data_IF_897010072044
#
_entry.id   IF_897010072044
#
_cell.length_a   1.000
_cell.length_b   1.000
_cell.length_c   1.000
_cell.angle_alpha   90.00
_cell.angle_beta   90.00
_cell.angle_gamma   90.00
#
_symmetry.space_group_name_H-M   'P 1'
#
loop_
_entity.id
_entity.type
_entity.pdbx_description
1 polymer ?
#
# COMPACT_ATOMS: atom_id res chain seq x y z
N UNK A 1 -0.24 -13.12 5.26
CA UNK A 1 -1.03 -12.73 6.52
C UNK A 1 -1.10 -11.47 5.84
N UNK A 2 -2.42 -11.02 4.90
CA UNK A 2 -3.13 -9.98 4.43
C UNK A 2 -3.40 -9.03 5.27
N UNK A 3 -2.59 -7.63 5.45
CA UNK A 3 -2.72 -6.56 6.96
C UNK A 3 -3.93 -6.27 6.84
N UNK A 4 -4.65 -6.42 8.04
CA UNK A 4 -5.69 -5.56 8.28
C UNK A 4 -5.72 -4.42 7.61
N UNK A 5 -7.08 -3.70 7.55
CA UNK A 5 -7.36 -2.80 7.11
C UNK A 5 -7.21 -1.55 7.73
N UNK A 6 -5.90 -0.29 7.71
CA UNK A 6 -5.63 0.67 8.70
C UNK A 6 -7.07 1.53 8.29
N UNK A 7 -7.96 0.94 9.77
CA UNK A 7 -9.10 2.45 9.87
C UNK A 7 -8.39 3.93 10.01
N UNK A 8 -8.81 4.82 9.95
CA UNK A 8 -8.70 6.43 10.26
C UNK A 8 -10.03 7.05 10.50
N UNK A 9 -10.28 7.29 11.47
CA UNK A 9 -11.52 8.72 11.53
C UNK A 9 -11.19 9.47 11.18
N UNK A 10 -11.42 10.88 9.95
CA UNK A 10 -11.21 11.55 9.31
C UNK A 10 -12.07 12.86 10.37
N UNK A 11 -11.90 13.50 11.19
CA UNK A 11 -12.51 14.53 12.06
C UNK A 11 -13.43 15.58 10.99
N UNK A 12 -12.82 16.08 9.95
CA UNK A 12 -13.67 17.11 9.32
C UNK A 12 -14.81 16.81 8.56
N UNK A 13 -14.84 15.70 8.01
CA UNK A 13 -15.53 14.95 7.19
C UNK A 13 -16.73 14.03 7.96
N UNK A 14 -16.23 13.38 9.39
CA UNK A 14 -17.20 12.64 9.74
C UNK A 14 -17.43 10.72 9.64
N UNK A 15 -16.14 10.44 8.76
CA UNK A 15 -16.20 9.38 8.23
C UNK A 15 -15.13 8.76 8.92
N UNK A 16 -14.98 6.94 8.75
CA UNK A 16 -13.99 6.43 8.92
C UNK A 16 -13.54 5.95 7.63
N UNK A 17 -11.89 5.72 7.24
CA UNK A 17 -11.33 5.92 6.07
C UNK A 17 -10.74 4.32 6.45
N UNK A 18 -11.03 3.60 5.27
CA UNK A 18 -10.18 2.32 5.49
C UNK A 18 -9.49 2.16 3.58
N UNK A 19 -8.33 1.87 3.63
CA UNK A 19 -7.79 1.02 2.45
C UNK A 19 -7.03 0.13 2.59
N UNK A 20 -7.18 -0.63 1.09
CA UNK A 20 -6.85 -1.96 0.85
C UNK A 20 -6.20 -2.08 -0.34
N UNK A 21 -5.28 -2.52 -0.09
CA UNK A 21 -4.29 -2.73 -1.55
C UNK A 21 -3.49 -4.36 -1.50
N UNK A 22 -3.22 -3.97 -3.09
CA UNK A 22 -3.06 -5.84 -3.56
C UNK A 22 -2.04 -6.19 -3.31
N UNK A 23 -0.96 -5.23 -2.47
CA UNK A 23 0.47 -5.50 -2.56
C UNK A 23 1.52 -6.05 -3.54
N UNK A 24 0.87 -5.69 -4.66
CA UNK A 24 1.79 -6.19 -6.14
C UNK A 24 2.91 -4.58 -6.29
N UNK A 25 3.88 -4.65 -6.26
CA UNK A 25 4.65 -4.20 -6.89
C UNK A 25 5.07 -3.44 -8.06
N UNK A 26 4.60 -2.34 -8.28
CA UNK A 26 5.23 -2.29 -9.59
C UNK A 26 6.02 -0.78 -10.18
N UNK A 27 6.75 -0.74 -11.06
CA UNK A 27 7.25 0.50 -11.70
C UNK A 27 6.74 0.97 -12.91
N UNK A 28 6.37 2.12 -13.22
CA UNK A 28 5.98 2.75 -14.45
C UNK A 28 7.21 3.79 -14.77
N UNK A 29 8.98 3.47 -14.70
CA UNK A 29 9.18 4.43 -15.28
C UNK A 29 10.25 5.94 -14.32
N UNK A 30 9.18 6.12 -13.43
CA UNK A 30 9.56 7.38 -12.55
C UNK A 30 9.31 6.64 -11.14
N UNK A 31 8.61 5.47 -10.82
CA UNK A 31 7.92 5.45 -9.39
C UNK A 31 7.98 3.82 -8.83
N UNK A 32 8.39 3.07 -8.05
CA UNK A 32 7.86 2.03 -7.61
C UNK A 32 6.01 2.50 -6.74
N UNK A 33 5.29 1.70 -7.03
CA UNK A 33 4.23 1.93 -6.31
C UNK A 33 3.44 0.58 -6.38
N UNK A 34 2.42 0.66 -5.22
CA UNK A 34 1.30 -0.22 -5.58
C UNK A 34 0.05 0.21 -5.56
N UNK A 35 -0.96 -0.32 -5.91
CA UNK A 35 -2.54 -0.15 -5.87
C UNK A 35 -3.74 0.01 -4.92
N UNK A 36 -4.07 0.40 -4.45
CA UNK A 36 -4.74 0.52 -3.42
C UNK A 36 -6.19 1.45 -3.75
N UNK A 37 -8.18 0.45 -2.67
CA UNK A 37 -8.86 1.25 -3.01
C UNK A 37 -9.16 1.97 -1.26
N UNK A 38 -9.72 3.09 -1.72
CA UNK A 38 -10.01 3.91 -0.36
C UNK A 38 -11.79 3.79 -0.25
N UNK A 39 -11.73 3.28 0.95
CA UNK A 39 -13.28 3.43 1.49
C UNK A 39 -13.60 4.28 2.33
N UNK A 40 -14.94 4.99 2.46
CA UNK A 40 -15.32 6.07 3.23
C UNK A 40 -16.67 5.05 4.34
N UNK A 41 -17.00 4.68 5.34
CA UNK A 41 -18.00 4.04 6.15
C UNK A 41 -18.09 2.71 5.09
N UNK A 42 -17.33 2.08 4.81
CA UNK A 42 -17.68 0.88 3.70
C UNK A 42 -17.68 0.96 2.78
N UNK A 43 -18.33 2.22 1.87
CA UNK A 43 -18.28 2.54 0.55
C UNK A 43 -16.85 2.59 -0.28
N UNK A 44 -17.04 1.82 -1.05
CA UNK A 44 -15.62 2.55 -2.20
C UNK A 44 -16.13 4.29 -2.62
N UNK A 45 -14.61 4.61 -2.35
CA UNK A 45 -14.90 6.00 -2.72
C UNK A 45 -13.43 6.23 -3.97
N UNK A 46 -12.82 5.59 -3.73
CA UNK A 46 -11.63 5.63 -5.10
C UNK A 46 -11.02 4.15 -5.26
N UNK A 47 -10.78 3.50 -6.04
CA UNK A 47 -9.88 2.74 -7.03
C UNK A 47 -9.01 2.78 -7.31
N UNK A 48 -8.14 1.74 -7.56
CA UNK A 48 -6.72 1.70 -8.12
C UNK A 48 -6.24 2.87 -8.14
N UNK A 49 -6.09 3.72 -7.00
CA UNK A 49 -5.69 4.95 -6.70
C UNK A 49 -3.67 3.97 -6.25
N UNK A 50 -2.98 4.72 -6.78
CA UNK A 50 -1.45 4.84 -6.53
C UNK A 50 -0.86 5.32 -5.81
N UNK A 51 -0.16 4.04 -4.66
CA UNK A 51 0.40 4.70 -3.42
C UNK A 51 1.84 4.48 -3.73
N UNK A 52 2.49 5.53 -3.79
CA UNK A 52 4.08 5.52 -4.08
C UNK A 52 4.98 4.23 -2.88
N UNK A 53 5.50 4.10 -3.20
CA UNK A 53 6.49 3.12 -2.28
C UNK A 53 7.77 3.98 -2.03
N UNK A 54 7.84 4.18 -0.37
CA UNK A 54 9.08 5.25 -0.11
C UNK A 54 10.37 4.40 -0.53
N UNK A 55 11.55 5.14 0.15
CA UNK A 55 12.96 4.72 0.10
C UNK A 55 12.77 3.68 0.86
N UNK A 56 12.61 3.78 2.23
CA UNK A 56 13.01 3.23 3.47
C UNK A 56 12.25 1.65 2.99
N UNK A 57 10.82 1.69 2.46
CA UNK A 57 10.35 0.28 2.00
C UNK A 57 10.97 -0.18 1.10
N UNK A 58 11.32 0.45 -0.18
CA UNK A 58 12.55 0.06 -1.08
C UNK A 58 13.54 -0.94 -0.68
N UNK A 59 14.14 0.05 -0.06
CA UNK A 59 15.21 -0.73 0.66
C UNK A 59 15.12 -2.02 1.47
N UNK A 60 14.20 -2.20 2.51
CA UNK A 60 14.05 -2.85 3.55
C UNK A 60 13.57 -4.09 2.44
N UNK A 61 12.36 -4.29 1.47
CA UNK A 61 11.88 -4.96 0.62
C UNK A 61 13.37 -5.47 -0.53
N UNK A 62 14.37 -5.05 -0.83
CA UNK A 62 15.75 -5.48 -1.36
C UNK A 62 16.29 -6.38 -0.70
N UNK A 63 16.33 -6.31 0.46
CA UNK A 63 17.19 -6.37 1.54
C UNK A 63 16.53 -7.85 1.84
N UNK A 64 15.39 -8.50 2.15
CA UNK A 64 14.79 -9.01 2.05
C UNK A 64 14.75 -10.44 0.79
N UNK A 65 14.89 -9.47 -0.16
CA UNK A 65 15.05 -10.12 -1.44
C UNK A 65 16.71 -11.04 -1.79
N UNK A 66 17.51 -10.22 -1.32
CA UNK A 66 18.77 -9.95 -1.58
C UNK A 66 19.15 -11.49 -0.75
N UNK A 67 18.65 -11.23 0.89
CA UNK A 67 18.79 -12.56 1.65
C UNK A 67 18.55 -13.59 1.30
N UNK A 68 17.18 -13.77 0.84
CA UNK A 68 16.81 -15.14 0.11
C UNK A 68 17.41 -15.40 -0.78
N UNK A 69 18.45 -14.73 -1.95
CA UNK A 69 19.26 -15.11 -2.89
C UNK A 69 20.45 -15.83 -2.62
N UNK A 70 20.84 -15.55 -1.31
CA UNK A 70 22.21 -15.93 -0.73
C UNK A 70 22.16 -17.56 -0.08
N UNK A 71 20.74 -17.59 0.78
CA UNK A 71 20.94 -18.39 1.20
C UNK A 71 19.95 -19.86 0.10
N UNK A 72 20.34 -19.54 -1.15
CA UNK A 72 20.51 -20.93 -2.28
C UNK A 72 21.26 -21.61 -2.59
#
# INVERSE_FOLDING_TARGET
MLKQPREQFIEGLGVIETTQTDNILRWDGDMVYVEYDVYHNGQMVHSKYKKRVTREVATALLAVLTEKSASN
#
